data_IF_766398181076
#
_entry.id   IF_766398181076
#
_cell.length_a   1.000
_cell.length_b   1.000
_cell.length_c   1.000
_cell.angle_alpha   90.00
_cell.angle_beta   90.00
_cell.angle_gamma   90.00
#
_symmetry.space_group_name_H-M   'P 1'
#
loop_
_entity.id
_entity.type
_entity.pdbx_description
1 polymer ?
#
# COMPACT_ATOMS: atom_id res chain seq x y z
N UNK A 1 -7.62 98.52 38.76
CA UNK A 1 -8.56 98.39 40.27
C UNK A 1 -7.98 97.11 41.04
N UNK A 2 -7.63 98.20 42.55
CA UNK A 2 -8.09 97.36 44.18
C UNK A 2 -7.42 96.17 44.06
N UNK A 3 -6.21 95.95 44.66
CA UNK A 3 -5.99 95.94 46.33
C UNK A 3 -6.20 94.23 46.78
N UNK A 4 -5.71 93.30 47.23
CA UNK A 4 -4.95 93.55 48.73
C UNK A 4 -3.91 92.77 49.07
N UNK A 5 -3.39 93.39 50.34
CA UNK A 5 -2.07 93.22 50.75
C UNK A 5 -1.86 91.99 52.02
N UNK A 6 -0.65 92.19 52.39
CA UNK A 6 -0.04 91.17 53.86
C UNK A 6 0.24 90.03 53.70
N UNK A 7 1.11 89.80 53.47
CA UNK A 7 2.00 88.48 54.79
C UNK A 7 1.73 87.90 55.83
N UNK A 8 2.34 86.92 56.04
CA UNK A 8 2.90 86.44 57.09
C UNK A 8 3.40 84.78 56.83
N UNK A 9 4.86 84.40 57.14
CA UNK A 9 5.48 83.49 57.68
C UNK A 9 6.36 82.42 57.03
N UNK A 10 7.42 83.14 56.87
CA UNK A 10 8.84 82.16 56.83
C UNK A 10 8.87 80.68 57.74
N UNK A 11 9.02 79.66 57.23
CA UNK A 11 9.21 78.16 57.66
C UNK A 11 9.93 77.30 56.81
N UNK A 12 11.78 77.38 56.82
CA UNK A 12 12.18 76.09 55.97
C UNK A 12 12.05 75.66 55.11
N UNK A 13 13.19 75.83 54.38
CA UNK A 13 13.40 75.60 52.52
C UNK A 13 13.74 73.72 53.02
N UNK A 14 13.35 72.95 52.13
CA UNK A 14 14.13 71.86 51.65
C UNK A 14 14.73 71.56 51.08
N UNK A 15 16.22 71.74 50.37
CA UNK A 15 17.05 71.82 49.50
C UNK A 15 18.41 71.06 49.92
N UNK A 16 18.72 70.02 49.30
CA UNK A 16 18.93 69.00 47.91
C UNK A 16 19.34 67.73 48.01
N UNK A 17 19.50 66.56 48.07
CA UNK A 17 20.05 65.50 47.52
C UNK A 17 19.39 65.52 45.21
N UNK A 18 20.43 65.26 44.59
CA UNK A 18 20.11 65.66 43.04
C UNK A 18 19.39 64.36 42.74
N UNK A 19 18.76 64.66 41.74
CA UNK A 19 17.58 63.50 41.13
C UNK A 19 18.46 62.89 39.91
N UNK A 20 18.67 61.10 40.03
CA UNK A 20 18.85 60.39 39.43
C UNK A 20 18.44 60.66 37.90
N UNK A 21 19.01 60.49 36.51
CA UNK A 21 18.73 60.30 35.36
C UNK A 21 16.95 59.65 35.48
N UNK A 22 16.76 59.96 33.89
CA UNK A 22 15.16 59.84 33.55
C UNK A 22 15.18 58.52 33.36
N UNK A 23 13.96 57.22 33.46
CA UNK A 23 13.82 56.21 33.20
C UNK A 23 13.99 56.03 31.29
N UNK A 24 14.73 54.96 30.99
CA UNK A 24 14.58 54.81 29.67
C UNK A 24 13.31 54.53 29.16
N UNK A 25 12.84 54.61 27.90
CA UNK A 25 11.90 54.18 27.42
C UNK A 25 11.36 52.57 27.28
N UNK A 26 10.62 52.68 27.87
CA UNK A 26 9.90 51.21 28.25
C UNK A 26 9.92 50.12 26.69
N UNK A 27 10.88 48.99 27.17
CA UNK A 27 11.18 48.28 26.23
C UNK A 27 9.77 47.40 26.07
N UNK A 28 9.40 47.58 25.07
CA UNK A 28 7.91 46.78 24.29
C UNK A 28 8.81 45.48 24.10
N UNK A 29 8.61 44.25 25.22
CA UNK A 29 8.99 43.34 24.65
C UNK A 29 8.27 42.80 23.77
N UNK A 30 8.93 43.22 22.49
CA UNK A 30 8.39 42.18 21.37
C UNK A 30 8.47 40.69 22.13
N UNK A 31 7.62 40.57 22.08
CA UNK A 31 7.57 38.58 22.41
C UNK A 31 7.55 38.12 20.52
N UNK A 32 8.98 38.10 20.32
CA UNK A 32 8.71 37.28 18.81
C UNK A 32 8.13 36.15 19.31
N UNK A 33 7.45 35.96 18.57
CA UNK A 33 6.48 34.78 18.04
C UNK A 33 7.58 34.28 17.32
N UNK A 34 8.17 33.40 17.58
CA UNK A 34 8.86 32.17 16.38
C UNK A 34 7.65 31.90 15.72
N UNK A 35 7.37 32.48 14.64
CA UNK A 35 6.37 31.69 13.73
C UNK A 35 7.91 30.18 13.02
N UNK A 36 7.37 29.58 13.17
CA UNK A 36 7.54 27.76 12.69
C UNK A 36 7.20 28.43 11.56
N UNK A 37 8.20 28.75 10.57
CA UNK A 37 7.58 28.89 9.19
C UNK A 37 7.03 27.71 8.79
N UNK A 38 6.16 26.88 8.52
CA UNK A 38 5.44 26.07 7.78
C UNK A 38 6.23 25.20 7.05
N UNK A 39 7.23 24.38 7.28
CA UNK A 39 8.15 23.34 6.77
C UNK A 39 7.79 22.84 5.81
N UNK A 40 7.52 23.27 4.52
CA UNK A 40 7.33 23.10 2.92
C UNK A 40 8.09 21.78 2.97
N UNK A 41 8.85 21.49 3.45
CA UNK A 41 10.11 20.23 2.67
C UNK A 41 9.53 19.11 2.96
N UNK A 42 9.79 18.27 1.66
CA UNK A 42 10.15 16.95 1.23
C UNK A 42 11.45 16.55 2.11
N UNK A 43 11.01 15.60 3.17
CA UNK A 43 12.47 14.47 3.45
C UNK A 43 12.88 13.59 3.08
N UNK A 44 13.86 12.95 3.41
CA UNK A 44 14.72 11.63 3.25
C UNK A 44 13.84 10.47 4.03
N UNK A 45 13.03 9.39 3.41
CA UNK A 45 12.92 8.71 4.29
C UNK A 45 13.78 7.71 5.08
N UNK A 46 14.72 7.75 4.76
CA UNK A 46 16.35 7.21 5.58
C UNK A 46 15.97 7.93 6.59
N UNK A 47 15.52 8.69 7.07
CA UNK A 47 15.42 9.11 8.25
C UNK A 47 14.56 8.81 9.21
N UNK A 48 13.37 8.20 8.75
CA UNK A 48 12.44 7.67 9.53
C UNK A 48 13.26 6.30 10.29
N UNK A 49 12.32 6.23 11.40
CA UNK A 49 12.93 4.94 12.14
C UNK A 49 12.15 3.32 11.36
N UNK A 50 12.97 2.15 11.67
CA UNK A 50 12.83 0.91 10.82
C UNK A 50 11.29 0.75 10.95
N UNK A 51 10.91 -0.07 10.19
CA UNK A 51 9.51 -1.04 10.32
C UNK A 51 9.06 -1.15 11.18
N UNK A 52 7.84 -1.73 11.66
CA UNK A 52 7.50 -2.18 12.48
C UNK A 52 6.70 -3.79 11.90
N UNK A 53 6.94 -4.46 12.01
CA UNK A 53 6.16 -5.91 11.56
C UNK A 53 4.95 -6.17 12.19
N UNK A 54 3.93 -6.30 11.55
CA UNK A 54 2.23 -7.34 12.39
C UNK A 54 2.63 -8.31 12.42
N UNK A 55 1.95 -8.99 13.68
CA UNK A 55 1.42 -10.24 13.47
C UNK A 55 -0.18 -10.25 13.03
N UNK A 56 -0.56 -11.65 12.23
CA UNK A 56 -1.59 -11.91 11.52
C UNK A 56 -1.90 -12.99 13.06
N UNK A 57 -2.84 -13.02 13.33
CA UNK A 57 -3.84 -13.92 14.05
C UNK A 57 -4.81 -14.96 13.36
N UNK A 58 -4.90 -16.44 13.28
CA UNK A 58 -6.50 -17.00 12.72
C UNK A 58 -7.64 -16.69 13.73
N UNK A 59 -8.60 -16.48 13.03
CA UNK A 59 -9.88 -15.87 13.45
C UNK A 59 -10.64 -17.03 13.66
N UNK A 60 -11.65 -17.11 14.21
CA UNK A 60 -12.28 -18.48 14.60
C UNK A 60 -13.05 -19.30 13.42
N UNK A 61 -13.64 -17.72 12.73
CA UNK A 61 -14.04 -18.69 11.21
C UNK A 61 -13.10 -18.79 10.18
N UNK A 62 -11.65 -18.59 10.31
CA UNK A 62 -11.02 -19.56 9.37
C UNK A 62 -11.12 -18.71 7.94
N UNK A 63 -11.72 -17.41 7.86
CA UNK A 63 -11.57 -17.13 6.44
C UNK A 63 -10.94 -15.41 6.61
N UNK A 64 -10.46 -15.28 7.81
CA UNK A 64 -10.28 -13.89 7.71
C UNK A 64 -8.73 -13.75 8.66
N UNK A 65 -7.80 -13.19 8.40
CA UNK A 65 -6.83 -12.70 9.61
C UNK A 65 -7.10 -11.64 10.57
N UNK A 66 -6.57 -11.71 12.05
CA UNK A 66 -6.70 -10.57 12.62
C UNK A 66 -5.46 -9.89 12.54
N UNK A 67 -5.41 -8.42 12.47
CA UNK A 67 -4.09 -7.56 12.46
C UNK A 67 -3.65 -7.45 13.79
N UNK A 68 -2.65 -7.57 14.12
CA UNK A 68 -2.60 -7.41 15.66
C UNK A 68 -0.95 -6.64 15.53
N UNK A 69 -0.77 -5.32 16.08
CA UNK A 69 0.21 -4.53 16.04
C UNK A 69 1.06 -4.27 16.95
N UNK A 70 2.21 -4.60 17.50
CA UNK A 70 3.57 -5.11 18.39
C UNK A 70 3.51 -3.76 18.93
N UNK A 71 3.45 -2.58 18.60
CA UNK A 71 3.81 -1.37 18.58
C UNK A 71 2.87 -0.44 17.45
N UNK A 72 2.37 0.63 17.92
CA UNK A 72 1.49 1.61 16.97
C UNK A 72 2.31 2.37 15.64
N UNK A 73 1.59 2.02 14.11
CA UNK A 73 2.16 1.92 13.02
C UNK A 73 2.61 3.67 12.91
N UNK A 74 3.68 4.10 12.39
CA UNK A 74 4.54 5.31 12.63
C UNK A 74 4.76 5.56 11.49
N UNK A 75 4.98 4.80 10.28
CA UNK A 75 4.94 5.19 9.23
C UNK A 75 4.38 5.07 8.34
N UNK A 76 3.59 5.49 7.41
CA UNK A 76 2.59 5.51 6.40
C UNK A 76 2.70 5.98 5.07
N UNK A 77 2.69 4.51 4.35
CA UNK A 77 2.83 4.95 2.80
C UNK A 77 1.41 5.51 2.20
N UNK A 78 1.13 6.30 1.42
CA UNK A 78 0.46 6.72 1.15
C UNK A 78 0.42 6.63 -0.60
N UNK A 79 -0.47 6.20 -1.27
CA UNK A 79 -0.69 6.22 -3.06
C UNK A 79 -1.72 6.69 -3.41
N UNK A 80 -1.56 7.36 -4.58
CA UNK A 80 -3.12 7.95 -4.95
C UNK A 80 -2.96 7.23 -6.20
N UNK A 81 -4.56 7.64 -6.71
CA UNK A 81 -4.49 7.75 -8.36
C UNK A 81 -3.93 8.88 -9.13
N UNK A 82 -3.01 8.74 -10.37
CA UNK A 82 -2.52 10.31 -10.92
C UNK A 82 -3.90 10.73 -11.53
N UNK A 83 -3.62 12.00 -12.23
CA UNK A 83 -4.18 12.79 -12.71
C UNK A 83 -5.59 13.12 -12.31
N UNK A 84 -6.11 12.70 -11.18
CA UNK A 84 -7.74 13.15 -10.61
C UNK A 84 -7.69 13.93 -9.16
N UNK A 85 -8.76 15.32 -9.82
CA UNK A 85 -8.59 16.07 -8.81
C UNK A 85 -9.43 15.88 -7.37
N UNK A 86 -9.93 14.79 -7.50
CA UNK A 86 -11.08 14.70 -6.54
C UNK A 86 -10.20 13.80 -5.38
N UNK A 87 -9.40 12.96 -5.91
CA UNK A 87 -8.16 12.01 -5.29
C UNK A 87 -7.34 12.76 -4.97
N UNK A 88 -6.80 14.12 -5.36
CA UNK A 88 -5.87 14.77 -4.61
C UNK A 88 -6.39 15.93 -3.36
N UNK A 89 -7.15 16.09 -3.83
CA UNK A 89 -7.93 16.45 -2.57
C UNK A 89 -8.39 15.99 -1.53
N UNK A 90 -8.58 14.52 -1.79
CA UNK A 90 -9.16 13.65 -0.87
C UNK A 90 -7.51 13.28 0.23
N UNK A 91 -6.65 13.18 -0.81
CA UNK A 91 -5.49 12.80 -0.31
C UNK A 91 -4.71 14.33 0.63
N UNK A 92 -5.01 15.25 0.49
CA UNK A 92 -4.47 16.25 1.51
C UNK A 92 -5.70 16.07 2.97
N UNK A 93 -7.03 16.29 2.75
CA UNK A 93 -7.83 16.04 3.76
C UNK A 93 -7.39 14.91 4.57
N UNK A 94 -6.84 13.91 4.18
CA UNK A 94 -6.64 12.71 4.70
C UNK A 94 -5.69 12.85 5.25
N UNK A 95 -4.20 13.69 4.45
CA UNK A 95 -2.65 13.37 5.16
C UNK A 95 -2.97 14.47 5.90
N UNK A 96 -3.77 15.80 6.35
CA UNK A 96 -4.10 16.67 7.41
C UNK A 96 -4.94 15.63 8.57
N UNK A 97 -5.66 14.95 8.46
CA UNK A 97 -6.37 14.19 9.52
C UNK A 97 -5.50 13.47 10.44
N UNK A 98 -4.45 12.72 9.08
CA UNK A 98 -3.69 11.69 9.91
C UNK A 98 -2.68 12.52 10.80
N UNK A 99 -2.02 13.87 10.59
CA UNK A 99 -0.69 14.51 11.28
C UNK A 99 -1.77 15.25 12.63
N UNK A 100 -3.07 15.39 12.22
CA UNK A 100 -3.66 16.20 13.32
C UNK A 100 -4.28 14.95 14.53
N UNK A 101 -4.61 14.21 14.13
CA UNK A 101 -5.48 13.28 15.12
C UNK A 101 -4.23 12.00 16.13
N UNK A 102 -3.02 11.56 14.53
CA UNK A 102 -2.31 10.82 15.37
C UNK A 102 -0.76 11.57 15.06
N UNK A 103 -0.16 12.19 16.05
CA UNK A 103 1.17 12.93 15.82
C UNK A 103 2.56 12.14 16.01
N UNK A 104 2.58 11.08 16.36
CA UNK A 104 3.38 10.07 16.26
C UNK A 104 4.07 9.79 15.26
N UNK A 105 2.90 9.85 13.77
CA UNK A 105 2.59 9.52 12.49
C UNK A 105 3.25 10.24 11.25
N UNK A 106 4.48 9.45 10.30
CA UNK A 106 5.41 9.86 9.41
C UNK A 106 4.26 9.62 8.21
N UNK A 107 4.55 10.26 7.30
CA UNK A 107 3.69 10.51 6.13
C UNK A 107 4.83 9.97 5.02
N UNK A 108 4.50 8.66 4.24
CA UNK A 108 5.58 9.08 2.65
C UNK A 108 4.80 9.15 1.62
N UNK A 109 5.29 9.05 0.82
CA UNK A 109 4.74 9.34 -0.58
C UNK A 109 5.72 9.39 -1.69
N UNK A 110 5.31 8.82 -2.88
CA UNK A 110 6.32 8.78 -3.95
C UNK A 110 6.64 10.22 -4.62
N UNK A 111 8.31 10.25 -4.98
CA UNK A 111 8.91 11.72 -5.14
C UNK A 111 8.16 12.48 -5.94
N UNK A 112 7.56 12.17 -6.86
CA UNK A 112 6.69 13.09 -7.68
C UNK A 112 5.24 14.06 -7.10
N UNK A 113 4.33 12.30 -5.76
CA UNK A 113 3.31 13.45 -5.63
C UNK A 113 4.23 14.03 -4.33
N UNK A 114 4.77 13.47 -3.70
CA UNK A 114 5.58 15.01 -2.39
C UNK A 114 5.72 16.01 -3.29
N UNK A 115 6.33 15.88 -4.49
CA UNK A 115 6.94 17.16 -5.07
C UNK A 115 5.57 17.98 -5.20
N UNK A 116 4.31 17.82 -5.85
CA UNK A 116 3.24 18.31 -6.17
C UNK A 116 2.36 18.73 -4.70
N UNK A 117 1.81 18.10 -3.87
CA UNK A 117 1.42 18.10 -2.01
C UNK A 117 2.56 18.63 -1.32
N UNK A 118 3.61 19.09 -0.73
CA UNK A 118 4.46 19.46 0.24
C UNK A 118 4.31 21.01 0.04
N UNK A 119 3.68 21.83 -0.78
CA UNK A 119 3.27 23.14 -0.35
C UNK A 119 1.81 23.18 0.03
N UNK A 120 0.91 22.30 -0.18
CA UNK A 120 -0.39 21.96 0.38
C UNK A 120 -0.47 21.65 1.83
N UNK A 121 0.56 21.00 2.24
CA UNK A 121 0.43 20.42 3.54
C UNK A 121 1.27 21.45 4.90
N UNK A 122 0.64 21.86 5.95
CA UNK A 122 1.20 22.41 6.97
C UNK A 122 2.43 21.55 7.61
N UNK A 123 3.06 20.62 7.11
CA UNK A 123 4.31 19.48 8.20
C UNK A 123 4.93 19.01 6.68
N UNK A 124 6.16 18.47 7.62
CA UNK A 124 7.35 18.55 6.04
C UNK A 124 6.48 16.39 5.66
N UNK A 125 6.55 16.10 4.26
CA UNK A 125 6.42 15.04 4.17
C UNK A 125 8.00 14.14 3.84
N UNK A 126 8.10 12.94 3.83
CA UNK A 126 8.97 12.13 3.29
C UNK A 126 8.69 11.47 2.38
N UNK A 127 9.91 11.28 1.11
CA UNK A 127 9.48 10.56 -0.20
C UNK A 127 11.25 10.03 -0.21
N UNK A 128 11.02 8.64 -1.01
CA UNK A 128 12.51 8.20 -1.34
C UNK A 128 13.18 9.18 -2.22
N UNK A 129 14.41 9.49 -1.78
CA UNK A 129 15.27 10.33 -2.65
C UNK A 129 15.69 9.47 -3.69
N UNK A 130 15.90 10.36 -5.11
CA UNK A 130 16.28 9.97 -6.42
C UNK A 130 17.48 8.82 -6.36
N UNK A 131 17.54 7.37 -6.57
CA UNK A 131 18.47 6.53 -6.82
C UNK A 131 18.73 5.72 -5.57
N UNK A 132 17.88 5.90 -4.25
CA UNK A 132 17.62 5.13 -3.32
C UNK A 132 16.57 3.60 -3.64
N UNK A 133 15.75 3.55 -4.92
CA UNK A 133 15.77 2.73 -5.08
C UNK A 133 14.00 2.38 -4.45
N UNK A 134 13.35 1.32 -4.68
CA UNK A 134 12.33 0.95 -4.15
C UNK A 134 12.83 -0.34 -2.59
N UNK A 135 13.99 -0.77 -2.23
CA UNK A 135 14.02 -0.97 -0.92
C UNK A 135 13.67 -0.36 0.24
N UNK A 136 14.04 1.01 0.59
CA UNK A 136 13.75 2.08 1.47
C UNK A 136 11.98 1.93 1.83
N UNK A 137 11.40 1.53 0.72
CA UNK A 137 10.43 0.96 1.14
C UNK A 137 9.92 0.14 1.83
N UNK A 138 10.32 -0.84 1.48
CA UNK A 138 10.41 -2.22 2.52
C UNK A 138 10.55 -2.19 3.54
N UNK A 139 11.98 -1.04 3.89
CA UNK A 139 12.37 -1.20 5.37
C UNK A 139 11.95 -0.32 6.13
N UNK A 140 10.86 0.66 5.40
CA UNK A 140 10.45 1.99 6.65
C UNK A 140 8.90 1.73 6.81
N UNK A 141 8.10 1.50 5.61
CA UNK A 141 6.56 1.90 5.37
C UNK A 141 6.06 0.39 6.11
N UNK A 142 5.36 0.88 7.35
CA UNK A 142 4.40 0.32 8.58
C UNK A 142 3.26 -0.12 7.80
N UNK A 143 2.58 1.06 7.17
CA UNK A 143 1.02 0.67 6.27
C UNK A 143 1.00 1.12 5.07
N UNK A 144 0.74 0.44 4.35
CA UNK A 144 0.28 1.42 3.06
C UNK A 144 -1.01 1.76 2.84
N UNK A 145 -1.63 2.87 2.52
CA UNK A 145 -2.93 3.38 2.32
C UNK A 145 -2.70 3.57 0.79
N UNK A 146 -3.97 3.24 -0.21
CA UNK A 146 -4.52 3.69 -1.34
C UNK A 146 -5.54 4.40 -1.69
N UNK A 147 -5.68 5.25 -2.29
CA UNK A 147 -6.96 6.59 -2.63
C UNK A 147 -6.86 6.35 -4.14
N UNK A 148 -8.21 5.35 -4.59
CA UNK A 148 -8.16 5.39 -6.11
C UNK A 148 -8.64 3.86 -6.35
N UNK A 149 -8.13 3.66 -7.52
CA UNK A 149 -9.10 2.06 -7.93
C UNK A 149 -8.06 0.59 -7.70
N UNK A 150 -8.48 -0.36 -8.42
CA UNK A 150 -7.64 -1.46 -8.61
C UNK A 150 -6.10 -1.10 -9.15
N UNK A 151 -6.15 -0.13 -10.04
CA UNK A 151 -4.70 0.13 -10.67
C UNK A 151 -3.66 0.47 -9.51
N UNK A 152 -4.57 1.21 -9.12
CA UNK A 152 -4.08 2.07 -7.56
C UNK A 152 -3.00 1.08 -6.38
N UNK A 153 -3.78 -0.13 -6.44
CA UNK A 153 -3.29 -1.18 -5.09
C UNK A 153 -2.19 -1.88 -6.11
N UNK A 154 -2.65 -2.44 -7.25
CA UNK A 154 -1.79 -2.63 -7.92
C UNK A 154 0.06 -1.82 -8.13
N UNK A 155 -0.19 -0.62 -8.38
CA UNK A 155 1.17 0.50 -8.04
C UNK A 155 1.53 0.22 -6.56
N UNK A 156 0.46 0.36 -5.30
CA UNK A 156 1.24 -0.14 -4.31
C UNK A 156 1.95 -1.30 -3.93
N UNK A 157 1.76 -2.30 -4.44
CA UNK A 157 1.85 -3.72 -4.36
C UNK A 157 3.07 -3.80 -5.24
N UNK A 158 3.56 -2.95 -6.09
CA UNK A 158 4.63 -3.15 -7.25
C UNK A 158 5.80 -2.24 -6.58
N UNK A 159 5.35 -1.40 -5.64
CA UNK A 159 6.30 -0.88 -4.35
C UNK A 159 7.34 -1.84 -4.17
N UNK A 160 6.36 -3.04 -3.76
CA UNK A 160 7.07 -3.97 -2.85
C UNK A 160 7.05 -5.24 -3.65
N UNK A 161 7.39 -5.29 -4.98
CA UNK A 161 7.26 -5.79 -5.56
C UNK A 161 8.59 -7.14 -5.84
N UNK A 162 9.58 -6.98 -4.97
CA UNK A 162 10.22 -7.25 -4.43
C UNK A 162 10.80 -7.84 -3.05
N UNK A 163 9.93 -6.99 -2.06
CA UNK A 163 10.13 -7.44 -0.77
C UNK A 163 9.27 -8.48 -0.54
N UNK A 164 9.62 -9.71 0.22
CA UNK A 164 9.60 -10.45 1.13
C UNK A 164 8.16 -10.47 1.87
N UNK A 165 8.18 -9.16 2.17
CA UNK A 165 6.76 -8.23 3.22
C UNK A 165 6.36 -7.51 2.86
N UNK A 166 5.07 -7.58 2.51
CA UNK A 166 4.37 -6.58 2.12
C UNK A 166 3.30 -5.89 3.57
N UNK A 167 3.66 -4.49 3.66
CA UNK A 167 2.43 -3.73 4.98
C UNK A 167 1.26 -4.28 4.08
N UNK A 168 0.49 -4.22 5.39
CA UNK A 168 -0.97 -4.34 4.95
C UNK A 168 -1.22 -3.15 4.47
N UNK A 169 -2.23 -3.22 3.79
CA UNK A 169 -2.56 -2.37 2.47
C UNK A 169 -4.06 -1.86 3.70
N UNK A 170 -4.44 -0.96 3.51
CA UNK A 170 -5.68 -0.02 3.27
C UNK A 170 -6.18 0.33 2.15
N UNK A 171 -7.52 0.22 1.20
CA UNK A 171 -7.43 0.52 0.12
C UNK A 171 -8.90 1.47 0.30
N UNK A 172 -8.95 2.88 -0.39
CA UNK A 172 -10.25 3.35 -0.44
C UNK A 172 -10.45 3.61 -1.60
N UNK A 173 -11.61 3.14 -2.05
CA UNK A 173 -12.18 3.04 -3.28
C UNK A 173 -12.55 4.45 -3.89
N UNK A 174 -12.24 5.34 -4.61
CA UNK A 174 -12.24 6.36 -5.03
C UNK A 174 -12.33 6.48 -6.75
N UNK A 175 -13.23 7.14 -7.52
CA UNK A 175 -13.66 7.40 -8.81
C UNK A 175 -14.28 5.96 -9.27
N UNK A 176 -14.28 5.31 -10.62
CA UNK A 176 -14.83 4.03 -10.95
C UNK A 176 -14.54 2.83 -10.08
N UNK A 177 -15.70 2.51 -9.59
CA UNK A 177 -16.04 1.19 -8.58
C UNK A 177 -14.98 0.62 -9.49
N UNK A 178 -13.61 -0.44 -8.31
CA UNK A 178 -12.97 -1.42 -8.58
C UNK A 178 -13.32 -2.49 -7.91
N UNK A 179 -12.54 -3.83 -7.87
CA UNK A 179 -12.77 -5.08 -7.21
C UNK A 179 -12.58 -5.00 -6.07
N UNK A 180 -10.84 -4.48 -6.03
CA UNK A 180 -10.11 -4.56 -4.88
C UNK A 180 -10.06 -3.45 -3.24
N UNK A 181 -10.64 -2.53 -4.12
CA UNK A 181 -11.06 -1.37 -3.06
C UNK A 181 -12.42 -1.32 -2.07
N UNK A 182 -11.85 -1.98 -0.45
CA UNK A 182 -12.83 -2.55 0.06
C UNK A 182 -13.53 -1.39 1.13
N UNK A 183 -13.08 0.39 1.56
CA UNK A 183 -13.45 1.09 2.30
C UNK A 183 -14.01 2.22 1.11
N UNK A 184 -14.75 2.50 1.42
CA UNK A 184 -15.53 4.38 1.02
C UNK A 184 -14.54 5.04 1.70
N UNK A 185 -14.33 6.12 1.03
CA UNK A 185 -13.29 7.25 1.11
C UNK A 185 -13.95 7.82 2.17
N UNK A 186 -15.11 8.41 2.50
CA UNK A 186 -16.44 8.60 3.44
C UNK A 186 -16.16 8.19 4.91
N UNK A 187 -15.32 7.01 4.76
CA UNK A 187 -15.46 6.34 6.25
C UNK A 187 -13.94 6.07 6.48
N UNK A 188 -13.31 7.22 6.14
CA UNK A 188 -11.70 7.01 6.16
C UNK A 188 -11.05 7.31 7.44
N UNK A 189 -11.70 8.10 8.64
CA UNK A 189 -11.64 8.33 9.88
C UNK A 189 -11.77 6.59 10.73
N UNK A 190 -12.91 6.18 9.93
CA UNK A 190 -13.39 4.91 11.00
C UNK A 190 -11.58 3.88 10.56
N UNK A 191 -11.98 3.70 9.63
CA UNK A 191 -10.99 2.74 8.38
C UNK A 191 -9.69 2.60 9.17
N UNK A 192 -9.16 3.80 9.13
CA UNK A 192 -7.90 4.15 9.56
C UNK A 192 -7.86 4.06 11.26
N UNK A 193 -8.45 4.71 11.80
CA UNK A 193 -8.82 4.20 13.18
C UNK A 193 -8.33 3.00 13.67
N UNK A 194 -9.03 2.02 13.07
CA UNK A 194 -9.59 0.78 13.63
C UNK A 194 -8.15 0.06 12.90
N UNK A 195 -7.63 0.15 11.72
CA UNK A 195 -6.35 -0.15 11.09
C UNK A 195 -5.21 0.17 12.26
N UNK A 196 -5.61 1.80 12.76
CA UNK A 196 -4.08 2.11 13.33
C UNK A 196 -4.26 1.14 15.15
N UNK A 197 -5.06 1.30 15.49
CA UNK A 197 -5.50 0.36 16.94
C UNK A 197 -5.79 -0.90 17.28
N UNK A 198 -5.78 -1.51 15.92
CA UNK A 198 -5.36 -3.21 15.90
C UNK A 198 -4.47 -3.73 16.38
N UNK A 199 -5.32 -4.75 17.53
CA UNK A 199 -4.45 -4.94 18.88
C UNK A 199 -3.69 -4.59 19.38
N UNK A 200 -4.42 -3.45 19.67
CA UNK A 200 -3.99 -2.35 21.09
C UNK A 200 -4.43 -3.19 22.20
N UNK A 201 -3.57 -3.48 23.58
CA UNK A 201 -3.88 -3.81 24.59
C UNK A 201 -5.35 -3.15 25.18
N UNK A 202 -5.75 -3.72 26.05
CA UNK A 202 -7.61 -2.76 26.66
C UNK A 202 -6.62 -1.91 27.89
N UNK A 203 -7.48 -0.76 27.76
CA UNK A 203 -6.61 0.31 29.02
C UNK A 203 -6.75 -0.27 30.06
N UNK A 204 -5.27 0.02 31.03
CA UNK A 204 -5.59 -0.99 31.91
C UNK A 204 -6.37 0.17 32.72
N UNK A 205 -7.32 -0.08 33.90
CA UNK A 205 -7.90 0.47 34.71
C UNK A 205 -7.37 1.13 35.44
N UNK A 206 -7.29 2.77 35.76
CA UNK A 206 -6.41 3.49 36.46
C UNK A 206 -6.18 2.60 37.85
N UNK A 207 -4.91 2.15 38.18
CA UNK A 207 -4.37 1.64 39.40
C UNK A 207 -3.28 2.43 39.94
N UNK A 208 -3.81 3.50 41.27
CA UNK A 208 -3.24 3.72 42.05
C UNK A 208 -1.45 2.60 42.47
N UNK A 209 -0.84 4.07 42.57
CA UNK A 209 0.90 3.49 43.20
C UNK A 209 1.70 2.60 42.63
N UNK A 210 2.79 3.15 42.39
CA UNK A 210 4.43 2.00 42.18
C UNK A 210 4.10 0.58 41.45
N UNK A 211 5.13 0.78 40.22
CA UNK A 211 5.80 0.33 39.77
C UNK A 211 5.71 0.32 38.26
N UNK A 212 7.16 0.43 37.77
CA UNK A 212 7.28 1.15 36.48
C UNK A 212 6.64 1.22 35.24
N UNK A 213 6.52 2.27 34.36
CA UNK A 213 5.41 2.01 33.20
C UNK A 213 6.17 1.37 31.89
N UNK A 214 5.22 -0.07 31.99
CA UNK A 214 5.34 -0.69 30.48
C UNK A 214 5.13 0.01 29.47
N UNK A 215 6.40 0.79 28.17
CA UNK A 215 6.86 0.98 27.30
C UNK A 215 5.58 1.25 26.23
N UNK A 216 4.42 1.63 26.92
CA UNK A 216 3.24 2.10 25.95
C UNK A 216 2.74 3.49 25.43
N UNK A 217 4.38 4.92 25.08
CA UNK A 217 3.97 6.25 24.93
C UNK A 217 2.89 6.27 23.86
N UNK A 218 2.86 5.64 23.22
CA UNK A 218 2.38 5.82 21.53
C UNK A 218 0.46 5.51 21.93
N UNK A 219 -0.11 4.69 22.39
CA UNK A 219 -1.59 4.74 22.41
C UNK A 219 -2.27 5.34 23.17
N UNK A 220 -1.59 5.94 24.59
CA UNK A 220 -2.20 6.15 25.38
C UNK A 220 -2.34 7.97 25.27
N UNK A 221 -1.89 8.70 24.08
CA UNK A 221 -2.18 9.94 23.97
C UNK A 221 -3.33 10.05 22.71
N UNK A 222 -4.00 8.47 22.47
CA UNK A 222 -5.33 8.59 21.95
C UNK A 222 -6.62 8.45 22.69
N UNK A 223 -7.07 9.66 23.43
CA UNK A 223 -8.26 9.19 24.97
C UNK A 223 -9.47 8.56 23.85
N UNK A 224 -9.58 7.47 24.82
CA UNK A 224 -11.23 7.12 24.97
C UNK A 224 -11.31 5.97 24.18
N UNK A 225 -10.40 5.28 23.29
CA UNK A 225 -10.54 4.34 22.19
C UNK A 225 -10.09 2.71 21.99
N UNK A 226 -9.43 2.08 23.03
CA UNK A 226 -9.03 1.10 22.80
C UNK A 226 -10.32 -0.30 22.09
N UNK A 227 -10.35 -1.00 21.17
CA UNK A 227 -11.51 -1.63 20.57
C UNK A 227 -11.49 -2.86 21.51
N UNK A 228 -10.96 -3.36 22.61
CA UNK A 228 -10.94 -4.23 23.26
C UNK A 228 -10.12 -5.00 22.52
N UNK A 229 -10.08 -6.30 22.82
CA UNK A 229 -9.28 -7.74 22.14
C UNK A 229 -10.12 -8.19 21.04
N UNK A 230 -11.23 -7.86 21.10
CA UNK A 230 -12.50 -8.43 20.21
C UNK A 230 -12.73 -7.37 18.32
N UNK A 231 -12.07 -6.44 18.65
CA UNK A 231 -12.36 -5.76 17.51
C UNK A 231 -11.23 -5.34 16.93
N UNK A 232 -10.06 -6.77 16.61
CA UNK A 232 -9.12 -5.97 15.19
C UNK A 232 -9.65 -6.03 13.74
N UNK A 233 -8.73 -5.09 13.47
CA UNK A 233 -8.95 -5.02 11.50
C UNK A 233 -8.89 -6.49 11.25
N UNK A 234 -9.80 -7.25 10.12
CA UNK A 234 -9.59 -8.21 9.49
C UNK A 234 -9.00 -8.17 8.50
N UNK A 235 -7.99 -9.03 8.29
CA UNK A 235 -7.13 -8.92 6.52
C UNK A 235 -7.59 -9.73 6.32
N UNK A 236 -7.59 -9.71 4.96
CA UNK A 236 -7.61 -10.78 3.54
C UNK A 236 -6.57 -10.90 3.07
N UNK A 237 -5.72 -12.10 3.18
CA UNK A 237 -4.45 -12.23 2.52
C UNK A 237 -4.49 -12.93 1.67
N UNK A 238 -4.03 -11.87 0.03
CA UNK A 238 -3.72 -12.32 -1.32
C UNK A 238 -2.33 -12.42 -1.45
N UNK A 239 -2.09 -13.92 -2.65
CA UNK A 239 -1.43 -14.74 -3.03
C UNK A 239 -0.92 -13.56 -3.81
N UNK A 240 0.28 -14.30 -4.35
CA UNK A 240 1.27 -13.41 -4.67
C UNK A 240 1.51 -14.45 -6.18
N UNK A 241 1.92 -14.29 -6.95
CA UNK A 241 2.95 -15.48 -8.26
C UNK A 241 4.47 -14.57 -7.61
N UNK A 242 5.78 -15.96 -7.86
CA UNK A 242 7.05 -15.64 -7.72
C UNK A 242 6.95 -15.97 -9.36
N UNK A 243 7.59 -14.63 -9.81
CA UNK A 243 8.35 -14.99 -11.00
C UNK A 243 9.81 -14.68 -11.17
N UNK A 244 10.27 -15.38 -12.00
CA UNK A 244 11.77 -15.14 -12.90
C UNK A 244 11.72 -15.78 -14.37
N UNK A 245 12.49 -14.27 -14.46
CA UNK A 245 12.62 -14.47 -16.49
C UNK A 245 14.06 -15.25 -16.54
N UNK A 246 14.51 -15.79 -17.74
CA UNK A 246 15.59 -16.63 -17.66
C UNK A 246 15.67 -17.07 -19.09
N UNK A 247 17.31 -16.30 -19.77
CA UNK A 247 17.81 -16.40 -20.81
C UNK A 247 18.23 -17.65 -21.51
N UNK A 248 18.53 -18.03 -22.82
CA UNK A 248 18.10 -19.21 -23.09
C UNK A 248 19.20 -20.42 -22.85
N UNK A 249 20.37 -19.84 -21.90
CA UNK A 249 21.37 -20.69 -20.97
C UNK A 249 21.01 -20.91 -19.85
N UNK A 250 19.52 -20.38 -19.40
CA UNK A 250 19.04 -20.85 -17.96
C UNK A 250 19.70 -19.73 -17.25
N UNK A 251 20.73 -19.05 -17.48
CA UNK A 251 20.95 -17.97 -16.78
C UNK A 251 19.48 -16.64 -16.19
N UNK A 252 19.72 -16.52 -14.94
CA UNK A 252 18.28 -15.15 -14.87
C UNK A 252 18.69 -14.17 -15.13
N UNK A 253 17.97 -13.73 -16.11
CA UNK A 253 18.05 -12.09 -16.55
C UNK A 253 17.84 -11.14 -15.56
N UNK A 254 18.25 -9.70 -15.75
CA UNK A 254 17.97 -9.00 -15.04
C UNK A 254 16.57 -7.97 -14.85
N UNK A 255 15.66 -7.54 -13.35
CA UNK A 255 14.94 -6.78 -13.93
C UNK A 255 15.31 -5.58 -15.10
N UNK A 256 14.15 -4.77 -15.39
CA UNK A 256 14.09 -3.78 -15.85
C UNK A 256 13.09 -2.74 -15.04
N UNK A 257 13.57 -1.41 -15.22
CA UNK A 257 12.78 -0.34 -14.53
C UNK A 257 11.50 0.07 -15.63
N UNK A 258 10.11 -0.21 -14.39
CA UNK A 258 9.93 0.17 -13.23
C UNK A 258 10.27 -0.65 -11.94
N UNK A 259 10.31 -2.45 -12.11
CA UNK A 259 10.36 -3.26 -11.59
C UNK A 259 11.85 -3.73 -10.87
N UNK A 260 12.79 -2.94 -11.31
CA UNK A 260 14.01 -2.90 -10.63
C UNK A 260 14.10 -2.17 -9.86
N UNK A 261 15.26 -2.88 -8.54
CA UNK A 261 15.92 -1.96 -7.17
C UNK A 261 17.05 -2.37 -7.55
N UNK A 262 18.30 -0.88 -6.93
CA UNK A 262 19.34 -1.01 -6.98
C UNK A 262 20.37 -1.95 -6.56
N UNK A 263 19.59 -3.14 -6.02
CA UNK A 263 20.65 -4.10 -4.62
C UNK A 263 20.52 -5.46 -5.78
N UNK A 264 19.50 -5.36 -6.61
CA UNK A 264 19.31 -6.86 -6.51
C UNK A 264 18.70 -6.99 -8.04
N UNK A 265 19.87 -7.31 -8.87
CA UNK A 265 19.97 -7.25 -10.21
C UNK A 265 19.45 -8.74 -10.86
N UNK A 266 19.40 -9.58 -9.42
CA UNK A 266 18.77 -11.14 -10.38
C UNK A 266 17.77 -12.00 -9.21
N UNK A 267 16.75 -10.75 -8.50
CA UNK A 267 15.71 -11.25 -7.54
C UNK A 267 14.86 -12.13 -8.09
N UNK A 268 13.76 -12.40 -7.67
CA UNK A 268 12.28 -12.51 -8.11
C UNK A 268 11.63 -11.74 -8.45
N UNK A 269 10.82 -11.34 -9.29
CA UNK A 269 9.87 -10.51 -9.31
C UNK A 269 8.19 -10.77 -8.68
N UNK A 270 7.33 -10.38 -7.90
CA UNK A 270 6.26 -10.89 -7.50
C UNK A 270 5.01 -10.10 -8.32
N UNK A 271 4.08 -10.75 -8.44
CA UNK A 271 2.78 -10.25 -9.10
C UNK A 271 1.83 -10.26 -8.08
N UNK A 272 0.39 -9.38 -7.73
CA UNK A 272 -0.54 -9.77 -6.94
C UNK A 272 -1.72 -10.04 -8.10
N UNK A 273 -1.76 -9.87 -9.37
CA UNK A 273 -2.66 -10.00 -10.37
C UNK A 273 -2.20 -11.09 -11.50
N UNK A 274 -1.23 -11.13 -12.51
CA UNK A 274 -0.61 -11.74 -13.25
C UNK A 274 0.33 -11.44 -13.91
N UNK A 275 1.31 -12.38 -13.87
CA UNK A 275 2.23 -12.18 -15.24
C UNK A 275 1.23 -12.58 -17.01
N UNK A 276 1.44 -11.48 -18.15
CA UNK A 276 1.15 -12.38 -19.17
C UNK A 276 2.06 -11.90 -20.54
N UNK A 277 2.31 -12.86 -21.11
CA UNK A 277 3.40 -13.13 -22.23
C UNK A 277 2.09 -12.67 -23.43
N UNK A 278 2.23 -11.58 -24.13
CA UNK A 278 1.64 -11.07 -25.49
C UNK A 278 2.70 -10.89 -26.91
N UNK A 279 1.78 -11.36 -27.73
CA UNK A 279 2.29 -11.34 -29.09
C UNK A 279 2.76 -9.56 -29.36
N UNK A 280 1.87 -8.76 -28.91
CA UNK A 280 2.35 -7.23 -28.78
C UNK A 280 1.43 -6.93 -30.23
N UNK A 281 2.27 -5.77 -30.88
CA UNK A 281 1.70 -5.55 -32.20
C UNK A 281 1.98 -6.05 -33.25
N UNK A 282 2.92 -7.54 -33.29
CA UNK A 282 2.89 -8.16 -33.75
C UNK A 282 1.95 -9.59 -34.87
N UNK A 283 1.84 -9.21 -35.82
CA UNK A 283 0.70 -9.86 -36.72
C UNK A 283 0.82 -11.38 -36.45
N UNK A 284 2.06 -12.32 -36.08
CA UNK A 284 2.29 -13.76 -36.15
C UNK A 284 1.86 -14.20 -34.47
N UNK A 285 1.23 -15.32 -34.36
CA UNK A 285 0.56 -15.24 -33.17
C UNK A 285 2.04 -16.12 -32.31
N UNK A 286 1.73 -16.14 -30.92
CA UNK A 286 3.15 -17.06 -30.33
C UNK A 286 3.35 -17.83 -30.54
N UNK A 287 4.36 -18.67 -30.44
CA UNK A 287 4.38 -20.16 -30.00
C UNK A 287 4.99 -20.36 -28.51
N UNK A 288 4.50 -20.75 -27.93
CA UNK A 288 5.27 -20.79 -26.05
C UNK A 288 4.75 -22.16 -25.84
N UNK A 289 5.66 -23.23 -25.79
CA UNK A 289 5.56 -23.91 -25.03
C UNK A 289 5.97 -24.31 -23.22
N UNK A 290 4.93 -24.70 -22.86
CA UNK A 290 4.15 -24.74 -21.16
C UNK A 290 4.54 -26.08 -20.25
N UNK A 291 5.29 -26.15 -19.97
CA UNK A 291 6.17 -27.23 -18.97
C UNK A 291 4.95 -27.15 -17.20
N UNK A 292 5.53 -27.83 -16.92
CA UNK A 292 4.73 -27.96 -15.79
C UNK A 292 5.34 -29.35 -14.99
N UNK A 293 5.60 -28.53 -13.56
CA UNK A 293 6.48 -29.21 -12.54
C UNK A 293 7.89 -28.64 -12.22
N UNK A 294 8.29 -29.38 -11.15
CA UNK A 294 9.60 -28.87 -10.29
C UNK A 294 11.12 -28.74 -11.34
N UNK A 295 11.87 -28.06 -11.27
CA UNK A 295 13.17 -27.86 -12.31
C UNK A 295 13.88 -29.84 -12.15
N UNK A 296 14.20 -30.37 -13.46
CA UNK A 296 14.74 -31.44 -13.39
C UNK A 296 13.39 -32.73 -13.64
N UNK A 297 12.11 -32.10 -13.21
CA UNK A 297 11.15 -33.37 -13.81
C UNK A 297 9.48 -33.02 -14.46
N UNK A 298 10.12 -31.53 -15.02
CA UNK A 298 9.16 -30.77 -16.07
C UNK A 298 8.40 -31.83 -16.89
N UNK A 299 7.22 -31.82 -17.31
CA UNK A 299 6.39 -32.52 -17.90
C UNK A 299 6.31 -31.45 -19.37
N UNK A 300 6.39 -31.08 -20.18
CA UNK A 300 5.37 -30.59 -21.27
C UNK A 300 3.90 -30.84 -21.46
N UNK A 301 3.31 -29.74 -20.96
CA UNK A 301 1.99 -29.89 -21.26
C UNK A 301 1.38 -29.76 -22.95
N UNK A 302 1.88 -28.57 -23.40
CA UNK A 302 1.39 -28.28 -24.91
C UNK A 302 2.40 -27.37 -25.25
N UNK A 303 2.36 -27.27 -26.57
CA UNK A 303 2.86 -25.88 -26.96
C UNK A 303 1.70 -25.67 -27.89
N UNK A 304 1.61 -24.24 -27.26
CA UNK A 304 0.35 -23.34 -27.33
C UNK A 304 1.13 -22.57 -28.76
N UNK A 305 0.05 -22.16 -29.36
CA UNK A 305 -0.58 -21.04 -30.44
C UNK A 305 -1.57 -20.41 -30.09
N UNK A 306 -1.24 -19.07 -29.69
CA UNK A 306 -2.10 -17.81 -29.26
C UNK A 306 -1.56 -16.41 -29.08
N UNK A 307 -2.63 -15.65 -29.19
CA UNK A 307 -2.46 -14.39 -29.20
C UNK A 307 -0.88 -13.99 -27.59
N UNK A 308 -1.25 -14.99 -26.94
CA UNK A 308 -0.97 -14.99 -25.93
C UNK A 308 -1.32 -15.94 -24.66
N UNK A 309 -0.35 -16.05 -23.18
CA UNK A 309 -1.03 -16.80 -22.22
C UNK A 309 -0.89 -15.62 -20.59
N UNK A 310 -1.79 -16.13 -20.24
CA UNK A 310 -1.97 -15.18 -18.38
C UNK A 310 -1.59 -16.45 -17.20
N UNK A 311 -0.58 -16.45 -16.46
CA UNK A 311 -0.63 -17.03 -15.14
C UNK A 311 -1.31 -15.77 -14.22
N UNK A 312 -2.67 -16.38 -13.74
CA UNK A 312 -2.78 -15.33 -12.65
C UNK A 312 -3.27 -16.09 -11.17
N UNK A 313 -3.11 -15.12 -10.52
CA UNK A 313 -3.71 -15.78 -9.09
C UNK A 313 -5.38 -15.47 -8.85
N UNK A 314 -5.39 -16.10 -7.93
CA UNK A 314 -7.46 -15.87 -7.32
C UNK A 314 -7.77 -14.80 -7.72
N UNK A 315 -6.81 -13.74 -7.21
CA UNK A 315 -7.54 -12.39 -7.25
C UNK A 315 -7.10 -11.78 -8.43
N UNK A 316 -6.32 -12.19 -9.31
CA UNK A 316 -6.42 -11.72 -10.82
C UNK A 316 -7.09 -12.46 -11.47
N UNK A 317 -7.97 -13.11 -11.01
CA UNK A 317 -8.71 -14.21 -12.01
C UNK A 317 -10.21 -13.63 -12.26
N UNK A 318 -10.11 -12.19 -11.78
CA UNK A 318 -11.86 -11.37 -11.76
C UNK A 318 -11.00 -10.20 -12.84
N UNK A 319 -9.55 -9.88 -13.27
CA UNK A 319 -8.79 -9.05 -14.02
C UNK A 319 -9.09 -9.73 -15.53
N UNK A 320 -7.66 -9.32 -16.25
CA UNK A 320 -7.72 -10.11 -17.49
C UNK A 320 -7.93 -11.23 -17.75
N UNK A 321 -7.98 -12.52 -16.57
CA UNK A 321 -7.90 -13.49 -16.96
C UNK A 321 -9.25 -13.99 -17.13
N UNK A 322 -10.32 -13.21 -16.65
CA UNK A 322 -12.12 -12.87 -16.77
C UNK A 322 -12.16 -12.85 -17.99
N UNK A 323 -11.47 -11.39 -18.43
CA UNK A 323 -11.71 -10.84 -20.35
C UNK A 323 -11.32 -12.03 -20.99
N UNK A 324 -10.35 -13.26 -20.90
CA UNK A 324 -10.04 -14.28 -21.42
C UNK A 324 -10.81 -15.40 -21.57
N UNK A 325 -12.28 -15.37 -20.77
CA UNK A 325 -12.37 -16.83 -20.73
C UNK A 325 -12.34 -17.68 -19.58
N UNK A 326 -11.42 -16.45 -18.17
CA UNK A 326 -10.42 -17.85 -17.31
C UNK A 326 -12.24 -17.74 -16.33
N UNK A 327 -11.87 -18.65 -15.25
CA UNK A 327 -13.19 -18.58 -14.27
C UNK A 327 -12.80 -17.76 -13.34
N UNK A 328 -14.16 -16.89 -12.42
CA UNK A 328 -13.74 -16.28 -11.10
C UNK A 328 -13.58 -17.44 -9.98
N UNK A 329 -12.42 -16.96 -9.41
CA UNK A 329 -11.80 -17.86 -8.18
C UNK A 329 -12.07 -17.20 -7.04
N UNK A 330 -12.47 -17.35 -6.05
CA UNK A 330 -12.22 -17.26 -4.35
C UNK A 330 -10.86 -16.55 -3.97
N UNK A 331 -10.86 -15.33 -3.61
CA UNK A 331 -9.17 -15.30 -2.91
C UNK A 331 -8.44 -16.13 -2.15
N UNK A 332 -9.38 -16.69 -1.48
CA UNK A 332 -8.63 -17.72 -0.40
C UNK A 332 -8.30 -18.86 -0.90
N UNK A 333 -9.15 -19.54 -2.32
CA UNK A 333 -8.17 -21.07 -3.13
C UNK A 333 -7.02 -20.49 -2.91
N UNK A 334 -6.49 -21.54 -2.87
CA UNK A 334 -4.74 -22.00 -2.98
C UNK A 334 -4.63 -22.18 -4.63
N UNK A 335 -4.44 -21.48 -5.17
CA UNK A 335 -4.31 -21.90 -6.38
C UNK A 335 -3.21 -21.29 -7.68
N UNK A 336 -3.14 -21.43 -8.70
CA UNK A 336 -2.54 -20.76 -10.07
C UNK A 336 -4.03 -20.86 -10.93
N UNK A 337 -4.42 -19.88 -12.01
CA UNK A 337 -5.19 -20.15 -13.52
C UNK A 337 -4.02 -20.00 -14.44
N UNK A 338 -3.59 -20.46 -15.01
CA UNK A 338 -3.40 -20.85 -16.74
C UNK A 338 -4.40 -20.45 -17.65
N UNK A 339 -4.46 -19.19 -18.09
CA UNK A 339 -5.66 -18.95 -19.11
C UNK A 339 -4.94 -18.46 -20.50
N UNK A 340 -5.11 -18.96 -21.85
CA UNK A 340 -4.62 -18.96 -22.63
C UNK A 340 -5.72 -16.95 -23.46
N UNK A 341 -4.85 -16.44 -23.97
CA UNK A 341 -5.37 -15.45 -24.96
C UNK A 341 -5.58 -15.54 -26.40
N UNK A 342 -6.95 -15.65 -26.67
CA UNK A 342 -7.08 -16.25 -28.21
C UNK A 342 -6.27 -17.13 -28.61
N UNK A 343 -6.45 -18.83 -27.99
CA UNK A 343 -6.05 -19.86 -28.60
C UNK A 343 -6.29 -19.75 -30.18
N UNK A 344 -5.54 -20.29 -31.11
CA UNK A 344 -5.68 -21.12 -32.13
C UNK A 344 -5.40 -23.13 -31.75
N UNK A 345 -6.81 -22.78 -31.41
CA UNK A 345 -7.46 -24.28 -30.59
C UNK A 345 -8.89 -24.49 -30.12
N UNK A 346 -9.64 -25.13 -30.86
CA UNK A 346 -10.85 -25.42 -30.27
C UNK A 346 -11.37 -26.19 -28.59
N UNK A 347 -10.08 -26.62 -27.92
CA UNK A 347 -10.18 -27.21 -26.69
C UNK A 347 -9.14 -26.75 -26.29
N UNK A 348 -8.67 -25.60 -26.01
CA UNK A 348 -7.89 -25.02 -25.29
C UNK A 348 -8.43 -24.11 -24.37
N UNK A 349 -8.87 -25.43 -22.99
CA UNK A 349 -9.44 -24.59 -21.94
C UNK A 349 -9.11 -23.54 -20.81
N UNK A 350 -8.91 -22.70 -19.87
CA UNK A 350 -8.17 -22.18 -18.86
C UNK A 350 -8.12 -23.56 -17.96
N UNK A 351 -7.02 -23.37 -16.96
CA UNK A 351 -6.79 -24.63 -16.01
C UNK A 351 -6.19 -23.77 -14.75
N UNK A 352 -6.50 -24.70 -13.12
CA UNK A 352 -6.62 -24.40 -12.08
C UNK A 352 -5.86 -25.36 -11.63
N UNK A 353 -4.34 -24.79 -11.54
CA UNK A 353 -3.22 -25.85 -11.03
C UNK A 353 -3.23 -25.32 -9.22
N UNK A 354 -2.61 -26.42 -7.88
CA UNK A 354 -2.38 -25.72 -7.05
C UNK A 354 -1.26 -24.81 -6.97
N UNK A 355 -1.13 -23.70 -6.03
CA UNK A 355 -0.67 -22.57 -5.92
C UNK A 355 0.85 -23.16 -5.93
N UNK A 356 1.86 -23.93 -5.20
CA UNK A 356 3.18 -24.39 -5.41
C UNK A 356 3.22 -25.31 -6.37
N UNK A 357 2.42 -25.21 -7.67
CA UNK A 357 2.98 -26.22 -8.93
C UNK A 357 4.00 -25.15 -9.99
N UNK A 358 5.16 -25.27 -9.95
CA UNK A 358 5.71 -24.82 -11.02
C UNK A 358 5.22 -24.73 -13.08
N UNK A 359 4.87 -23.39 -12.94
CA UNK A 359 4.82 -23.81 -14.42
C UNK A 359 5.91 -22.54 -14.85
N UNK A 360 6.59 -22.91 -16.42
CA UNK A 360 7.23 -22.29 -17.18
C UNK A 360 7.12 -22.44 -18.27
N UNK A 361 6.86 -20.86 -19.01
CA UNK A 361 6.77 -20.47 -20.02
C UNK A 361 7.84 -20.21 -21.24
N UNK A 362 8.18 -21.29 -21.89
CA UNK A 362 9.25 -21.11 -22.98
C UNK A 362 8.67 -20.39 -24.32
N UNK A 363 9.59 -19.39 -24.54
CA UNK A 363 9.39 -19.27 -26.34
C UNK A 363 10.37 -20.04 -27.12
N UNK A 364 9.46 -20.78 -28.19
CA UNK A 364 9.70 -21.62 -29.17
C UNK A 364 10.78 -20.90 -29.79
N UNK A 365 11.76 -21.59 -30.68
CA UNK A 365 12.35 -21.51 -31.68
C UNK A 365 12.03 -21.36 -32.53
N UNK A 366 10.69 -22.20 -33.12
CA UNK A 366 9.81 -21.65 -34.38
C UNK A 366 8.86 -20.13 -33.91
N UNK A 367 8.66 -19.41 -33.08
CA UNK A 367 8.44 -18.31 -32.77
C UNK A 367 8.62 -17.40 -33.88
N UNK A 368 7.47 -16.96 -34.92
CA UNK A 368 7.87 -15.95 -35.92
C UNK A 368 8.30 -14.80 -35.62
N UNK A 369 7.57 -14.96 -34.83
CA UNK A 369 7.52 -12.84 -33.69
C UNK A 369 9.41 -13.20 -33.50
N UNK A 370 9.64 -11.38 -33.19
CA UNK A 370 11.59 -10.95 -33.22
C UNK A 370 11.24 -11.43 -31.63
N UNK A 371 9.84 -10.73 -30.54
CA UNK A 371 9.95 -10.78 -28.93
C UNK A 371 8.52 -10.91 -28.99
N UNK A 372 8.62 -11.39 -28.19
CA UNK A 372 6.71 -11.66 -26.84
C UNK A 372 7.09 -10.40 -25.31
N UNK A 373 6.44 -9.66 -25.85
CA UNK A 373 6.32 -8.79 -25.11
C UNK A 373 5.36 -9.43 -22.85
N UNK A 374 6.03 -9.03 -22.22
CA UNK A 374 5.62 -9.68 -20.80
C UNK A 374 5.52 -8.44 -20.31
N UNK A 375 4.23 -8.47 -19.23
CA UNK A 375 3.47 -7.79 -18.71
C UNK A 375 3.39 -8.14 -17.14
N UNK A 376 3.40 -7.50 -16.19
CA UNK A 376 3.59 -8.27 -14.81
C UNK A 376 2.51 -7.09 -13.54
N UNK A 377 1.91 -7.46 -13.97
CA UNK A 377 0.48 -6.57 -13.10
C UNK A 377 -0.13 -4.94 -14.31
N UNK A 378 0.17 -5.48 -15.05
CA UNK A 378 -0.34 -4.33 -16.31
C UNK A 378 0.74 -3.31 -16.71
N UNK A 379 2.51 -3.99 -15.55
CA UNK A 379 3.58 -3.09 -16.10
C UNK A 379 4.48 -3.87 -16.90
N UNK A 380 4.35 -3.13 -18.62
CA UNK A 380 4.97 -3.78 -19.38
C UNK A 380 6.60 -3.58 -18.94
N UNK A 381 7.39 -4.76 -19.65
CA UNK A 381 8.77 -5.24 -19.30
C UNK A 381 9.16 -4.13 -20.56
N UNK A 382 10.42 -3.33 -20.77
CA UNK A 382 10.83 -2.35 -22.24
C UNK A 382 11.32 -3.65 -23.16
N UNK A 383 12.04 -4.79 -22.91
CA UNK A 383 12.70 -5.62 -23.38
C UNK A 383 11.34 -7.20 -23.34
N UNK A 384 11.40 -7.88 -24.50
CA UNK A 384 10.68 -8.67 -24.50
C UNK A 384 11.23 -10.29 -24.24
N UNK A 385 10.48 -11.05 -24.58
CA UNK A 385 11.65 -12.93 -24.87
C UNK A 385 11.54 -12.65 -26.25
N UNK A 386 12.72 -13.20 -26.32
CA UNK A 386 13.66 -13.84 -27.58
C UNK A 386 13.49 -15.91 -27.59
N UNK A 387 13.03 -16.19 -28.66
CA UNK A 387 13.57 -17.46 -28.67
C UNK A 387 14.45 -18.57 -27.43
N UNK A 388 13.90 -19.02 -27.27
CA UNK A 388 14.83 -20.15 -26.04
C UNK A 388 14.70 -19.54 -24.59
N UNK A 389 14.11 -17.92 -24.34
CA UNK A 389 14.39 -17.87 -23.27
C UNK A 389 13.11 -18.32 -22.76
N UNK A 390 12.93 -17.85 -21.44
CA UNK A 390 11.67 -18.63 -20.18
C UNK A 390 11.27 -17.65 -19.03
N UNK A 391 9.63 -17.96 -19.06
CA UNK A 391 9.16 -17.53 -17.81
C UNK A 391 9.09 -18.24 -16.71
N UNK A 392 9.20 -18.31 -15.88
CA UNK A 392 8.99 -19.57 -14.74
C UNK A 392 8.30 -18.64 -13.43
N UNK A 393 7.30 -19.14 -13.33
CA UNK A 393 6.28 -18.85 -11.95
C UNK A 393 5.88 -19.66 -11.44
N UNK A 394 5.60 -19.66 -9.95
CA UNK A 394 5.01 -20.81 -9.52
C UNK A 394 4.87 -19.57 -7.81
N UNK A 395 3.06 -19.86 -7.26
CA UNK A 395 2.68 -19.24 -6.11
C UNK A 395 3.64 -19.21 -5.01
N UNK A 396 3.41 -17.81 -4.54
CA UNK A 396 4.60 -17.42 -3.12
C UNK A 396 3.84 -18.30 -2.37
N UNK A 397 4.67 -19.27 -1.01
CA UNK A 397 4.47 -19.80 0.10
C UNK A 397 3.66 -18.39 1.16
N UNK A 398 2.76 -18.17 1.36
CA UNK A 398 2.18 -17.46 1.98
C UNK A 398 2.23 -18.30 3.89
N UNK A 399 2.48 -19.26 4.29
CA UNK A 399 2.51 -19.56 5.27
C UNK A 399 3.95 -20.49 5.45
N UNK A 400 4.78 -20.19 6.93
CA UNK A 400 5.85 -20.57 6.98
C UNK A 400 5.64 -22.09 7.40
N UNK A 401 6.42 -22.71 7.89
CA UNK A 401 6.60 -24.27 8.51
C UNK A 401 6.19 -23.99 10.36
N UNK A 402 6.46 -22.79 10.45
CA UNK A 402 6.31 -22.51 12.04
C UNK A 402 4.72 -22.20 12.13
N UNK A 403 4.06 -21.94 10.97
CA UNK A 403 2.56 -21.52 11.06
C UNK A 403 2.27 -19.72 11.29
N UNK A 404 3.35 -19.18 11.19
CA UNK A 404 3.26 -17.99 10.53
C UNK A 404 3.06 -16.89 9.78
N UNK A 405 2.23 -16.08 9.47
CA UNK A 405 1.76 -15.81 7.94
C UNK A 405 2.77 -14.48 8.01
N UNK A 406 3.71 -14.59 6.84
CA UNK A 406 4.94 -13.85 6.73
C UNK A 406 4.94 -12.86 5.41
N UNK A 407 3.98 -13.75 4.34
CA UNK A 407 4.24 -13.64 2.91
C UNK A 407 3.07 -13.27 2.15
N UNK A 408 2.96 -13.05 0.72
CA UNK A 408 1.27 -12.39 0.12
C UNK A 408 1.14 -10.96 0.56
N UNK A 409 0.08 -9.90 0.22
CA UNK A 409 -0.14 -8.94 0.07
C UNK A 409 -1.58 -8.85 1.43
N UNK A 410 -1.49 -8.41 2.42
CA UNK A 410 -2.17 -8.63 3.91
C UNK A 410 -3.24 -7.24 3.49
N UNK A 411 -4.63 -7.78 3.01
CA UNK A 411 -5.32 -5.92 3.03
C UNK A 411 -6.27 -5.76 3.80
N UNK A 412 -6.94 -5.14 4.16
CA UNK A 412 -7.53 -4.80 5.44
C UNK A 412 -9.23 -4.78 4.84
N UNK A 413 -9.17 -5.24 5.31
CA UNK A 413 -11.65 -5.72 4.56
C UNK A 413 -11.77 -4.94 6.12
N UNK A 414 -12.96 -4.44 5.86
CA UNK A 414 -14.16 -4.02 6.38
C UNK A 414 -15.27 -5.28 6.98
N UNK A 415 -15.21 -5.41 8.55
CA UNK A 415 -15.44 -6.23 9.18
C UNK A 415 -17.10 -5.62 9.20
N UNK A 416 -17.83 -5.66 8.51
CA UNK A 416 -19.28 -6.17 8.57
C UNK A 416 -19.90 -6.80 9.48
N UNK A 417 -20.87 -6.20 11.29
CA UNK A 417 -21.53 -7.22 12.19
C UNK A 417 -22.13 -8.44 11.48
N UNK A 418 -21.68 -9.66 12.38
CA UNK A 418 -21.91 -10.49 12.01
C UNK A 418 -23.51 -11.05 12.23
N UNK A 419 -24.40 -9.53 11.87
CA UNK A 419 -25.62 -9.78 11.55
C UNK A 419 -26.49 -9.26 10.18
N UNK A 420 -25.41 -8.38 9.65
CA UNK A 420 -25.33 -8.00 7.98
C UNK A 420 -24.65 -8.69 7.06
N UNK A 421 -24.64 -10.52 7.01
CA UNK A 421 -24.07 -11.17 6.45
C UNK A 421 -23.69 -10.87 4.79
N UNK A 422 -23.33 -9.85 3.96
CA UNK A 422 -22.66 -9.75 3.02
C UNK A 422 -21.27 -10.18 3.18
N UNK A 423 -20.90 -11.21 2.70
CA UNK A 423 -19.33 -12.16 2.44
C UNK A 423 -18.80 -10.70 1.23
N UNK A 424 -17.88 -9.84 1.77
CA UNK A 424 -17.37 -8.79 0.93
C UNK A 424 -17.11 -9.53 -0.36
N UNK A 425 -16.74 -10.45 -0.59
CA UNK A 425 -16.83 -11.18 -2.14
C UNK A 425 -17.82 -11.29 -3.03
N UNK A 426 -18.70 -11.90 -2.31
CA UNK A 426 -20.40 -11.89 -2.70
C UNK A 426 -20.49 -10.67 -3.02
N UNK A 427 -20.71 -9.47 -2.23
CA UNK A 427 -20.89 -8.47 -2.80
C UNK A 427 -20.51 -8.08 -3.30
N UNK A 428 -19.08 -7.94 -3.98
CA UNK A 428 -18.30 -7.43 -4.89
C UNK A 428 -18.74 -7.65 -6.09
N UNK A 429 -19.11 -9.47 -6.32
CA UNK A 429 -19.30 -9.94 -7.39
C UNK A 429 -20.65 -9.29 -7.87
N UNK A 430 -21.89 -9.40 -7.13
CA UNK A 430 -23.19 -9.40 -7.68
C UNK A 430 -23.27 -7.75 -8.36
N UNK A 431 -22.37 -7.18 -7.08
CA UNK A 431 -22.58 -5.17 -7.39
C UNK A 431 -22.34 -5.01 -8.23
N UNK A 432 -20.44 -5.37 -8.38
CA UNK A 432 -19.53 -4.92 -9.02
C UNK A 432 -19.83 -5.33 -10.80
N UNK A 433 -19.38 -7.04 -10.59
CA UNK A 433 -19.72 -7.32 -12.05
C UNK A 433 -20.67 -7.86 -12.59
N UNK A 434 -22.05 -7.72 -12.01
CA UNK A 434 -23.10 -8.46 -12.09
C UNK A 434 -23.29 -9.20 -12.46
N UNK A 435 -22.77 -10.48 -11.77
CA UNK A 435 -22.62 -11.78 -11.64
C UNK A 435 -24.00 -12.49 -12.06
N UNK A 436 -24.38 -12.93 -13.49
CA UNK A 436 -25.50 -13.81 -13.46
C UNK A 436 -26.89 -12.88 -13.34
N UNK A 437 -26.68 -11.49 -13.62
CA UNK A 437 -27.85 -10.40 -13.96
C UNK A 437 -29.03 -11.15 -14.48
N UNK A 438 -30.37 -10.93 -14.13
CA UNK A 438 -31.28 -11.16 -14.66
C UNK A 438 -32.11 -10.67 -15.64
N UNK A 439 -32.06 -11.70 -16.95
CA UNK A 439 -32.64 -10.59 -17.96
C UNK A 439 -34.12 -10.21 -17.24
N UNK A 440 -34.16 -9.05 -18.01
CA UNK A 440 -35.32 -8.26 -18.11
C UNK A 440 -36.02 -7.55 -16.08
N UNK A 441 -35.56 -6.96 -15.92
CA UNK A 441 -35.31 -6.25 -14.67
C UNK A 441 -34.59 -4.88 -15.08
N UNK A 442 -35.23 -4.14 -15.81
CA UNK A 442 -34.30 -2.70 -16.15
C UNK A 442 -33.78 -1.90 -14.71
N UNK A 443 -32.78 -1.76 -15.30
CA UNK A 443 -31.86 -0.86 -14.21
C UNK A 443 -32.24 0.88 -14.29
#
# INVERSE_FOLDING_TARGET
MRFVWKCFRSRSTPHVPTPPPPPSPYSVSRRCFTSSALRRQVKDIAELPSRVHPKFQETSSNELLALQWPSPPRNILLVRKDDDAEVNRALIEYANHIHTVYPGSSLIFEPYVANEIHESLPFPVHAVHNGQGNSAYEEKVDLTTTLGGDGTILRAASLFATAKSVPPVLSFSMGTLGFLGEWKFNEYKRAFRQAYVSGAPPPLPARSSTDEPPRTDGWIQIRGKSMGASRNSRVLLRNRLKIGIFGPAGERLPHEQPLTHTDNQCGDIFALNEVLLHRGAVPHLAHITILIGPQGNQRMLTTAIADGFLVSTPTGSTAYSLSSGGSIVHPLVSSILLTPICPRSLSFRPLLLPANTPITLRIEAGNRGREIEVSVDGVRRREGLKAGMEVRVVGEEVRSRERDWFRGVPSIVRAIGATDGEDHWVGGLNSLLKFNYPFGEDG
#
